data_IF_933606712597
#
_entry.id   IF_933606712597
#
_cell.length_a   1.000
_cell.length_b   1.000
_cell.length_c   1.000
_cell.angle_alpha   90.00
_cell.angle_beta   90.00
_cell.angle_gamma   90.00
#
_symmetry.space_group_name_H-M   'P 1'
#
loop_
_entity.id
_entity.type
_entity.pdbx_description
1 polymer ?
#
# COMPACT_ATOMS: atom_id res chain seq x y z
N UNK A 1 13.49 2.98 -0.65
CA UNK A 1 12.12 3.42 -0.89
C UNK A 1 11.00 3.48 0.60
N UNK A 2 9.91 4.19 0.85
CA UNK A 2 9.11 4.19 1.71
C UNK A 2 8.00 3.32 1.28
N UNK A 3 8.47 1.67 2.29
CA UNK A 3 7.70 0.81 2.39
C UNK A 3 6.46 1.07 3.30
N UNK A 4 5.50 -0.08 2.79
CA UNK A 4 3.83 0.21 2.94
C UNK A 4 3.01 -0.82 2.88
N UNK A 5 1.94 -0.60 3.78
CA UNK A 5 1.10 -1.83 3.39
C UNK A 5 0.09 -1.26 2.68
N UNK A 6 -0.66 -2.34 2.04
CA UNK A 6 -1.91 -2.06 1.21
C UNK A 6 -2.97 -2.34 1.81
N UNK A 7 -3.74 -1.33 2.17
CA UNK A 7 -4.91 -1.83 2.90
C UNK A 7 -6.40 -1.64 1.94
N UNK A 8 -6.60 -2.90 1.79
CA UNK A 8 -8.19 -3.45 0.93
C UNK A 8 -9.37 -3.25 2.61
N UNK A 9 -10.40 -2.82 1.89
CA UNK A 9 -11.84 -2.39 2.88
C UNK A 9 -12.64 -4.44 1.77
N UNK A 10 -12.92 -5.12 2.57
CA UNK A 10 -13.06 -6.55 2.39
C UNK A 10 -15.14 -6.12 1.83
N UNK A 11 -15.51 -5.40 2.68
CA UNK A 11 -17.16 -5.13 2.67
C UNK A 11 -17.48 -3.58 2.76
N UNK A 12 -18.62 -3.11 2.66
CA UNK A 12 -18.98 -1.97 2.73
C UNK A 12 -18.94 -1.85 3.99
N UNK A 13 -18.79 -2.67 5.21
CA UNK A 13 -18.80 -2.06 6.56
C UNK A 13 -17.28 -1.70 6.71
N UNK A 14 -16.14 -0.64 7.49
CA UNK A 14 -15.42 0.04 7.57
C UNK A 14 -14.64 -0.78 8.45
N UNK A 15 -14.95 -2.10 9.18
CA UNK A 15 -14.61 -2.68 10.47
C UNK A 15 -14.22 -4.07 9.65
N UNK A 16 -14.22 -4.32 8.78
CA UNK A 16 -13.58 -5.16 7.92
C UNK A 16 -12.23 -4.74 6.71
N UNK A 17 -11.13 -4.95 7.60
CA UNK A 17 -9.90 -4.24 6.63
C UNK A 17 -9.07 -5.48 6.72
N UNK A 18 -8.37 -6.24 5.42
CA UNK A 18 -7.28 -6.55 4.92
C UNK A 18 -6.12 -5.99 4.56
N UNK A 19 -4.89 -5.93 5.20
CA UNK A 19 -3.70 -5.66 5.11
C UNK A 19 -3.06 -6.75 4.02
N UNK A 20 -2.30 -5.69 2.54
CA UNK A 20 -1.30 -6.97 1.83
C UNK A 20 0.31 -5.98 1.89
N UNK A 21 1.24 -6.91 1.69
CA UNK A 21 2.76 -6.40 1.02
C UNK A 21 3.56 -7.24 1.99
N UNK A 22 4.71 -6.83 2.64
CA UNK A 22 5.00 -5.50 2.28
C UNK A 22 5.20 -4.86 0.41
N UNK A 23 4.57 -3.61 0.32
CA UNK A 23 5.05 -2.84 -0.73
C UNK A 23 5.99 -1.99 -0.67
N UNK A 24 7.11 -1.24 -1.69
CA UNK A 24 8.10 -0.17 -1.82
C UNK A 24 7.27 1.00 -2.66
N UNK A 25 7.37 2.02 -2.52
CA UNK A 25 6.79 3.05 -3.34
C UNK A 25 7.66 3.25 -4.42
N UNK A 26 7.88 3.32 -5.36
CA UNK A 26 8.77 3.06 -6.94
C UNK A 26 8.47 4.51 -7.14
N UNK A 27 7.09 4.98 -7.30
CA UNK A 27 6.82 6.22 -7.98
C UNK A 27 6.12 7.21 -7.37
N UNK A 28 5.71 8.48 -7.48
CA UNK A 28 4.64 9.40 -6.96
C UNK A 28 4.20 9.69 -8.18
N UNK A 29 2.94 9.79 -8.99
CA UNK A 29 2.54 10.21 -10.01
C UNK A 29 1.81 11.44 -10.11
N UNK A 30 0.93 11.47 -8.56
CA UNK A 30 0.38 12.85 -8.21
C UNK A 30 0.84 12.95 -6.72
N UNK A 31 -0.33 13.93 -6.26
CA UNK A 31 -0.24 14.32 -4.53
C UNK A 31 -1.21 12.58 -4.03
N UNK A 32 -2.29 12.46 -4.60
CA UNK A 32 -2.59 11.10 -4.31
C UNK A 32 -2.47 9.76 -4.82
N UNK A 33 -1.78 9.51 -6.29
CA UNK A 33 -1.44 8.53 -6.74
C UNK A 33 0.13 8.17 -6.57
N UNK A 34 0.28 6.79 -6.22
CA UNK A 34 1.84 6.22 -6.43
C UNK A 34 2.07 5.04 -7.10
N UNK A 35 3.09 4.65 -7.90
CA UNK A 35 3.07 3.58 -8.09
C UNK A 35 3.48 2.61 -6.94
N UNK A 36 3.20 1.37 -6.64
CA UNK A 36 3.81 0.45 -5.88
C UNK A 36 4.38 -0.79 -6.33
N UNK A 37 5.34 -1.58 -5.73
CA UNK A 37 5.40 -2.74 -6.10
C UNK A 37 5.47 -3.77 -4.77
N UNK A 38 5.30 -4.82 -4.88
CA UNK A 38 5.32 -6.03 -4.25
C UNK A 38 6.61 -6.43 -3.81
N UNK A 39 7.17 -6.44 -2.47
CA UNK A 39 8.64 -6.81 -2.30
C UNK A 39 8.66 -7.97 -2.53
N UNK A 40 7.76 -8.86 -2.54
CA UNK A 40 8.39 -10.41 -2.57
C UNK A 40 7.94 -10.77 -3.66
N UNK A 41 6.70 -10.63 -4.54
CA UNK A 41 5.81 -11.00 -5.51
C UNK A 41 6.79 -10.22 -7.01
N UNK A 42 7.21 -8.94 -6.79
CA UNK A 42 7.57 -8.26 -7.89
C UNK A 42 6.54 -7.45 -8.81
N UNK A 43 4.86 -7.48 -8.80
CA UNK A 43 4.17 -7.14 -9.70
C UNK A 43 4.26 -5.49 -8.92
N UNK A 44 3.73 -4.92 -9.90
CA UNK A 44 3.24 -3.50 -9.84
C UNK A 44 1.90 -3.04 -9.63
N UNK A 45 1.31 -1.89 -9.36
CA UNK A 45 0.26 -1.48 -9.51
C UNK A 45 -0.04 0.03 -8.89
N UNK A 46 -0.99 0.67 -9.28
CA UNK A 46 -1.20 2.12 -8.99
C UNK A 46 -2.17 1.84 -7.79
N UNK A 47 -1.81 2.79 -6.80
CA UNK A 47 -2.88 3.08 -5.38
C UNK A 47 -2.89 4.15 -5.29
N UNK A 48 -3.73 4.37 -4.61
CA UNK A 48 -4.74 6.15 -4.06
C UNK A 48 -3.81 5.98 -2.54
N UNK A 49 -3.28 6.87 -2.13
CA UNK A 49 -2.79 7.44 -0.73
C UNK A 49 -3.47 6.73 0.46
N UNK A 50 -4.66 7.00 0.52
CA UNK A 50 -5.94 6.63 1.44
C UNK A 50 -5.83 4.82 1.47
N UNK A 51 -4.98 4.27 0.97
CA UNK A 51 -5.01 2.80 0.91
C UNK A 51 -3.61 2.68 1.03
N UNK A 52 -2.43 3.40 1.19
CA UNK A 52 -1.31 3.49 1.58
C UNK A 52 -1.19 3.55 3.10
N UNK A 53 -0.63 2.59 3.90
CA UNK A 53 -0.44 2.61 5.69
C UNK A 53 1.29 2.67 5.20
N UNK A 54 2.07 3.36 5.99
CA UNK A 54 3.22 3.49 6.68
C UNK A 54 3.69 2.12 7.02
N UNK A 55 4.40 1.24 6.58
CA UNK A 55 4.96 0.11 7.53
C UNK A 55 6.48 0.99 8.22
N UNK A 56 5.64 0.39 8.98
CA UNK A 56 6.73 0.46 10.90
C UNK A 56 7.22 -0.53 11.04
N UNK A 57 8.31 -0.94 11.03
CA UNK A 57 9.25 -1.65 11.58
C UNK A 57 9.15 -1.53 13.25
N UNK A 58 8.93 -2.09 13.81
CA UNK A 58 9.17 -1.29 15.37
C UNK A 58 10.16 -2.26 15.82
N UNK A 59 11.06 -1.58 15.75
CA UNK A 59 11.78 -2.01 17.02
C UNK A 59 12.06 -1.92 18.35
#
# INVERSE_FOLDING_TARGET
GDFVWLKHSINRTKFDVRFDGPFVIINRINQVKYLIEHTELGYRQYEHLNNLIPFYDRD
#
